data_IF_012588230808
#
_entry.id   IF_012588230808
#
_cell.length_a   1.000
_cell.length_b   1.000
_cell.length_c   1.000
_cell.angle_alpha   90.00
_cell.angle_beta   90.00
_cell.angle_gamma   90.00
#
_symmetry.space_group_name_H-M   'P 1'
#
loop_
_entity.id
_entity.type
_entity.pdbx_description
1 polymer ?
#
# COMPACT_ATOMS: atom_id res chain seq x y z
N UNK A 1 -4.76 -15.47 -12.18
CA UNK A 1 -3.44 -15.30 -12.59
C UNK A 1 -2.62 -16.11 -11.52
N UNK A 2 -1.75 -17.05 -12.29
CA UNK A 2 -1.02 -17.55 -11.73
C UNK A 2 0.40 -17.11 -11.39
N UNK A 3 0.68 -16.67 -10.64
CA UNK A 3 2.29 -16.14 -10.15
C UNK A 3 3.67 -16.88 -9.52
N UNK A 4 4.46 -16.71 -9.20
CA UNK A 4 5.75 -17.38 -8.47
C UNK A 4 5.38 -17.18 -7.22
N UNK A 5 5.50 -18.15 -6.13
CA UNK A 5 5.03 -17.71 -5.10
C UNK A 5 6.20 -17.37 -3.89
N UNK A 6 5.63 -15.74 -3.46
CA UNK A 6 6.65 -14.81 -2.48
C UNK A 6 6.25 -14.91 -1.03
N UNK A 7 5.56 -16.43 -0.78
CA UNK A 7 5.11 -17.10 0.88
C UNK A 7 6.26 -16.79 1.85
N UNK A 8 5.69 -15.99 2.70
CA UNK A 8 6.35 -15.55 4.05
C UNK A 8 7.22 -14.06 3.54
N UNK A 9 6.75 -13.80 2.79
CA UNK A 9 7.45 -12.02 2.47
C UNK A 9 6.22 -11.04 3.10
N UNK A 10 7.05 -10.04 3.89
CA UNK A 10 6.69 -8.93 4.56
C UNK A 10 5.75 -8.50 3.04
N UNK A 11 4.13 -7.99 3.73
CA UNK A 11 3.21 -7.86 3.08
C UNK A 11 3.02 -6.28 3.91
N UNK A 12 2.75 -5.37 2.83
CA UNK A 12 2.94 -3.49 2.84
C UNK A 12 1.75 -3.53 2.34
N UNK A 13 1.09 -2.42 2.48
CA UNK A 13 0.19 -1.85 1.73
C UNK A 13 0.36 0.00 1.71
N UNK A 14 0.12 0.76 0.50
CA UNK A 14 0.19 1.97 0.84
C UNK A 14 -1.20 2.92 0.30
N UNK A 15 -1.88 3.53 0.67
CA UNK A 15 -3.12 4.55 0.32
C UNK A 15 -2.28 5.86 -0.06
N UNK A 16 -2.79 5.86 -1.65
CA UNK A 16 -2.30 7.12 -2.23
C UNK A 16 -3.22 7.76 -2.45
N UNK A 17 -3.37 9.01 -2.46
CA UNK A 17 -4.09 10.26 -2.86
C UNK A 17 -3.75 10.86 -4.63
N UNK A 18 -4.21 10.90 -5.45
CA UNK A 18 -4.00 11.87 -6.48
C UNK A 18 -4.71 12.75 -7.26
N UNK A 19 -4.37 14.16 -7.24
CA UNK A 19 -5.79 14.66 -7.91
C UNK A 19 -5.68 15.10 -9.57
N UNK A 20 -6.32 15.67 -9.90
CA UNK A 20 -6.26 16.24 -11.37
C UNK A 20 -5.09 17.13 -11.85
N UNK A 21 -4.43 17.71 -10.98
CA UNK A 21 -3.95 18.64 -10.85
C UNK A 21 -1.93 17.64 -10.87
N UNK A 22 -2.33 16.16 -10.83
CA UNK A 22 -1.05 15.20 -10.57
C UNK A 22 -0.30 16.24 -8.71
N UNK A 23 -0.69 15.87 -8.27
CA UNK A 23 -0.16 15.79 -6.65
C UNK A 23 -0.68 14.57 -6.47
N UNK A 24 0.20 13.85 -6.07
CA UNK A 24 0.23 12.41 -5.61
C UNK A 24 0.96 12.51 -4.37
N UNK A 25 0.33 11.73 -3.29
CA UNK A 25 0.73 11.74 -1.96
C UNK A 25 0.31 10.55 -1.59
N UNK A 26 1.07 10.07 -0.28
CA UNK A 26 0.75 8.69 0.60
C UNK A 26 0.38 9.17 1.98
N UNK A 27 -1.10 8.92 2.14
CA UNK A 27 -2.23 9.48 3.37
C UNK A 27 -1.58 8.05 4.20
N UNK A 28 -1.67 7.03 4.08
CA UNK A 28 -1.16 5.89 5.13
C UNK A 28 -0.66 4.52 4.62
N UNK A 29 0.28 4.61 5.54
CA UNK A 29 0.85 2.90 5.02
C UNK A 29 1.01 2.22 6.29
N UNK A 30 0.55 0.80 5.76
CA UNK A 30 0.02 0.04 7.13
C UNK A 30 1.43 -1.49 6.77
N UNK A 31 1.72 -2.13 7.44
CA UNK A 31 2.58 -3.49 7.54
C UNK A 31 1.58 -4.46 8.20
N UNK A 32 1.25 -5.45 7.92
CA UNK A 32 0.24 -6.81 8.26
C UNK A 32 1.47 -7.41 8.89
N UNK A 33 1.63 -7.72 9.48
CA UNK A 33 2.03 -8.74 11.11
C UNK A 33 1.98 -10.03 10.40
N UNK A 34 1.03 -10.74 9.33
CA UNK A 34 0.68 -11.94 9.24
C UNK A 34 1.71 -11.77 7.69
N UNK A 35 2.66 -12.47 7.27
CA UNK A 35 2.91 -12.57 5.63
C UNK A 35 1.83 -13.27 4.29
N UNK A 36 2.68 -12.04 3.82
CA UNK A 36 2.10 -13.25 1.79
C UNK A 36 1.69 -14.51 2.43
N UNK A 37 0.95 -14.56 2.31
CA UNK A 37 0.08 -16.23 2.13
C UNK A 37 -1.10 -16.37 3.18
N UNK A 38 -1.32 -15.27 4.15
CA UNK A 38 -2.75 -15.18 4.38
C UNK A 38 -2.93 -13.63 3.80
N UNK A 39 -5.01 -13.57 3.55
CA UNK A 39 -5.21 -12.49 2.62
C UNK A 39 -5.00 -11.22 3.94
N UNK A 40 -4.78 -10.06 3.57
CA UNK A 40 -4.45 -8.85 4.49
C UNK A 40 -6.06 -8.41 4.84
N UNK A 41 -7.42 -8.78 4.36
CA UNK A 41 -8.84 -9.07 5.27
C UNK A 41 -8.97 -9.70 6.49
N UNK A 42 -7.76 -10.92 6.75
CA UNK A 42 -7.84 -11.67 8.00
C UNK A 42 -6.87 -11.94 8.79
N UNK A 43 -5.20 -10.86 8.17
CA UNK A 43 -4.49 -10.49 8.76
C UNK A 43 -4.41 -9.32 9.50
N UNK A 44 -3.48 -9.43 10.95
CA UNK A 44 -3.41 -8.20 12.13
C UNK A 44 -2.92 -7.24 11.02
N UNK A 45 -2.64 -5.99 11.44
CA UNK A 45 -2.34 -5.25 10.35
C UNK A 45 -2.40 -4.00 11.06
N UNK A 46 -0.74 -3.48 11.43
CA UNK A 46 -0.29 -1.97 11.97
C UNK A 46 -0.03 -0.99 10.70
N UNK A 47 -0.80 0.71 11.59
CA UNK A 47 -0.29 1.52 10.91
C UNK A 47 0.46 2.62 11.80
N UNK A 48 1.49 3.00 11.71
CA UNK A 48 2.48 2.78 10.58
C UNK A 48 2.99 1.78 10.31
N UNK A 49 3.59 1.53 9.27
CA UNK A 49 4.65 0.20 9.27
C UNK A 49 6.02 0.85 10.07
N UNK A 50 6.31 -0.72 10.46
CA UNK A 50 7.13 -0.47 11.77
C UNK A 50 8.74 -1.47 11.62
N UNK A 51 9.09 -2.17 10.71
CA UNK A 51 10.24 -2.66 10.46
C UNK A 51 10.59 -2.65 9.04
N UNK A 52 10.20 -1.07 8.02
CA UNK A 52 11.17 -0.86 7.03
C UNK A 52 11.89 0.34 7.58
N UNK A 53 12.94 -0.18 6.56
CA UNK A 53 14.08 0.80 6.89
C UNK A 53 13.44 1.99 5.90
N UNK A 54 14.09 3.37 6.18
CA UNK A 54 13.78 4.58 5.64
C UNK A 54 14.05 4.54 4.07
N UNK A 55 14.96 3.69 3.62
CA UNK A 55 15.16 3.64 2.21
C UNK A 55 14.36 2.62 1.79
N UNK A 56 13.82 1.63 2.13
CA UNK A 56 12.45 0.68 1.95
C UNK A 56 11.24 1.55 1.55
N UNK A 57 10.94 2.06 2.98
CA UNK A 57 10.04 3.16 2.82
C UNK A 57 10.14 4.04 1.51
N UNK A 58 10.96 5.07 1.47
CA UNK A 58 11.01 5.21 0.19
C UNK A 58 11.36 4.98 -1.23
N UNK A 59 11.74 3.34 -1.46
CA UNK A 59 11.66 3.00 -2.55
C UNK A 59 10.40 2.57 -2.73
N UNK A 60 9.93 1.74 -2.02
CA UNK A 60 7.89 1.59 -2.10
C UNK A 60 7.16 2.82 -2.21
N UNK A 61 7.69 3.82 -1.74
CA UNK A 61 6.41 5.14 -1.64
C UNK A 61 6.62 5.67 -3.07
N UNK A 62 8.21 5.65 -3.76
CA UNK A 62 8.32 5.78 -4.74
C UNK A 62 7.66 5.00 -6.41
N UNK A 63 7.45 3.96 -5.92
CA UNK A 63 7.25 2.79 -6.34
C UNK A 63 5.71 3.10 -6.91
N UNK A 64 4.84 3.19 -5.76
CA UNK A 64 3.57 3.54 -5.75
C UNK A 64 2.99 4.66 -6.19
N UNK A 65 3.63 5.98 -6.27
CA UNK A 65 3.46 7.33 -6.87
C UNK A 65 3.60 6.99 -8.38
N UNK A 66 4.67 6.33 -8.93
CA UNK A 66 4.82 5.68 -10.14
C UNK A 66 3.85 4.89 -10.90
N UNK A 67 3.51 3.66 -10.32
CA UNK A 67 2.38 3.11 -10.81
C UNK A 67 1.05 3.77 -10.77
N UNK A 68 0.42 4.63 -9.66
CA UNK A 68 -0.51 5.01 -9.68
C UNK A 68 -0.62 6.17 -10.84
N UNK A 69 0.43 6.64 -10.56
CA UNK A 69 0.34 7.91 -12.38
C UNK A 69 0.66 7.31 -13.70
N UNK A 70 0.92 6.05 -13.83
CA UNK A 70 0.92 5.66 -14.97
C UNK A 70 -0.24 4.63 -15.04
N UNK A 71 -1.13 3.74 -14.12
CA UNK A 71 -2.52 3.69 -14.54
C UNK A 71 -3.35 4.90 -15.03
N UNK A 72 -2.97 6.02 -14.55
CA UNK A 72 -3.74 7.63 -14.57
C UNK A 72 -5.30 7.85 -13.61
N UNK A 73 -4.95 7.17 -12.70
CA UNK A 73 -5.90 6.95 -11.54
C UNK A 73 -5.85 8.48 -10.62
N UNK A 74 -7.08 8.73 -10.58
CA UNK A 74 -7.39 10.58 -9.93
C UNK A 74 -8.30 9.91 -9.41
N UNK A 75 -8.27 10.22 -7.94
CA UNK A 75 -8.69 9.81 -6.48
C UNK A 75 -8.13 9.31 -5.76
N UNK A 76 -8.43 8.46 -4.56
CA UNK A 76 -7.78 7.48 -3.70
C UNK A 76 -8.00 5.90 -4.54
N UNK A 77 -6.43 5.98 -3.66
CA UNK A 77 -6.50 4.09 -4.37
C UNK A 77 -5.65 3.15 -3.12
N UNK A 78 -5.21 2.08 -3.08
CA UNK A 78 -4.63 1.15 -2.06
C UNK A 78 -3.79 0.20 -3.25
N UNK A 79 -2.46 0.14 -2.84
CA UNK A 79 -1.43 -0.45 -3.74
C UNK A 79 -1.03 -1.63 -2.63
N UNK A 80 -1.03 -2.71 -2.97
CA UNK A 80 -0.30 -3.66 -2.03
C UNK A 80 1.35 -4.31 -2.74
N UNK A 81 1.98 -4.75 -1.41
CA UNK A 81 3.23 -5.10 -2.03
C UNK A 81 3.82 -6.65 -1.56
N UNK A 82 4.57 -7.49 -1.35
CA UNK A 82 5.42 -8.10 -1.05
C UNK A 82 6.81 -7.94 -0.91
N UNK A 83 7.48 -7.91 0.18
CA UNK A 83 8.92 -7.42 0.16
C UNK A 83 9.80 -8.50 0.76
N UNK A 84 10.71 -9.06 0.50
CA UNK A 84 11.62 -10.06 0.96
C UNK A 84 12.03 -9.30 2.02
N UNK A 85 12.21 -9.76 3.18
CA UNK A 85 12.80 -9.79 4.57
C UNK A 85 14.12 -9.95 4.81
N UNK A 86 14.89 -9.86 3.79
CA UNK A 86 15.95 -10.52 3.47
C UNK A 86 17.01 -9.68 2.84
N UNK A 87 15.91 -8.78 1.81
CA UNK A 87 16.49 -8.06 0.45
C UNK A 87 15.99 -6.85 0.78
N UNK A 88 16.32 -6.25 -0.56
CA UNK A 88 15.40 -5.58 -1.24
C UNK A 88 14.54 -5.40 -2.41
N UNK A 89 14.25 -7.05 -2.48
CA UNK A 89 13.59 -7.15 -3.50
C UNK A 89 11.91 -7.24 -3.02
N UNK A 90 11.17 -6.54 -4.23
CA UNK A 90 9.61 -6.57 -3.86
C UNK A 90 8.75 -7.40 -5.37
N UNK A 91 7.70 -7.22 -4.81
CA UNK A 91 6.94 -7.57 -5.82
C UNK A 91 5.48 -6.40 -5.72
N UNK A 92 4.91 -6.15 -6.59
CA UNK A 92 3.73 -5.16 -6.42
C UNK A 92 2.53 -6.29 -7.02
N UNK A 93 1.43 -6.60 -5.59
CA UNK A 93 0.64 -7.56 -5.83
C UNK A 93 -0.77 -7.53 -6.61
N UNK A 94 -1.29 -5.88 -5.84
CA UNK A 94 -2.44 -5.74 -6.75
C UNK A 94 -2.23 -3.83 -6.39
N UNK A 95 -3.34 -3.35 -7.39
CA UNK A 95 -3.96 -2.17 -6.93
C UNK A 95 -5.22 -1.57 -7.19
N UNK A 96 -6.08 -1.73 -5.99
CA UNK A 96 -7.38 -1.37 -5.95
C UNK A 96 -7.60 0.31 -5.85
N UNK A 97 -8.06 0.48 -7.47
CA UNK A 97 -8.74 1.69 -7.63
C UNK A 97 -10.16 2.60 -7.79
N UNK A 98 -10.16 1.91 -6.44
CA UNK A 98 -11.74 2.47 -5.61
C UNK A 98 -11.19 2.05 -3.96
N UNK A 99 -12.25 2.91 -3.34
CA UNK A 99 -12.32 3.22 -2.17
C UNK A 99 -12.37 1.32 -1.35
N UNK A 100 -11.85 0.99 -0.43
CA UNK A 100 -11.46 -0.44 -0.11
C UNK A 100 -11.93 -0.41 1.69
N UNK A 101 -11.61 -1.71 2.12
CA UNK A 101 -11.93 -1.44 3.81
C UNK A 101 -10.04 -1.26 4.14
N UNK A 102 -9.21 -1.13 3.85
CA UNK A 102 -7.71 -0.96 4.33
C UNK A 102 -7.92 0.70 4.29
N UNK A 103 -8.77 1.86 3.19
CA UNK A 103 -9.25 3.10 3.27
C UNK A 103 -10.01 3.51 4.62
N UNK A 104 -10.66 2.64 4.96
CA UNK A 104 -11.85 3.33 6.04
C UNK A 104 -10.75 2.92 7.77
N UNK A 105 -9.71 1.99 7.39
CA UNK A 105 -9.05 1.94 8.29
C UNK A 105 -8.15 3.39 8.45
N UNK A 106 -7.53 3.61 7.39
CA UNK A 106 -6.46 4.18 7.38
C UNK A 106 -7.24 6.05 7.75
N UNK A 107 -8.42 6.34 7.44
CA UNK A 107 -9.17 7.37 7.51
C UNK A 107 -9.05 7.60 8.51
N UNK A 108 -9.13 6.39 9.83
CA UNK A 108 -9.37 6.32 11.30
C UNK A 108 -8.36 6.47 11.79
N UNK A 109 -7.25 5.80 11.49
CA UNK A 109 -5.95 6.27 11.66
C UNK A 109 -5.01 7.31 11.99
N UNK A 110 -5.79 8.08 10.91
CA UNK A 110 -4.74 9.22 10.62
C UNK A 110 -5.96 10.28 10.82
N UNK A 111 -7.07 10.02 10.87
CA UNK A 111 -7.98 11.29 10.81
C UNK A 111 -8.61 11.89 10.08
N UNK A 112 -7.91 11.86 8.42
CA UNK A 112 -7.93 12.24 6.96
C UNK A 112 -9.06 11.44 6.13
N UNK A 113 -9.87 12.28 6.49
CA UNK A 113 -11.41 11.96 5.81
C UNK A 113 -11.48 11.38 4.33
N UNK A 114 -10.60 10.43 3.71
CA UNK A 114 -10.01 10.21 2.38
C UNK A 114 -11.61 10.43 1.52
N UNK A 115 -12.62 9.55 2.31
CA UNK A 115 -13.55 9.85 1.02
C UNK A 115 -14.31 10.90 0.82
N UNK A 116 -14.50 12.00 1.63
CA UNK A 116 -14.44 13.09 1.44
C UNK A 116 -13.83 13.88 0.05
N UNK A 117 -12.49 13.85 0.54
CA UNK A 117 -11.50 14.30 -0.62
C UNK A 117 -11.22 13.31 -1.96
N UNK A 118 -11.70 12.21 -1.71
CA UNK A 118 -11.08 11.43 -3.35
C UNK A 118 -12.43 11.60 -4.25
#
# INVERSE_FOLDING_TARGET
IIEESIWGWKEIEYEVVRDAADNCFINCNMENLDPVGIHTGESIVVAPSQTLTNEEYQMLRSASIRVIRNLGIIGECNIQYGLDPFSKEFRAIEVNARLSRSFALASKATGYPLAYIA
#
